data_IF_157813930187
#
_entry.id   IF_157813930187
#
_cell.length_a   1.000
_cell.length_b   1.000
_cell.length_c   1.000
_cell.angle_alpha   90.00
_cell.angle_beta   90.00
_cell.angle_gamma   90.00
#
_symmetry.space_group_name_H-M   'P 1'
#
loop_
_entity.id
_entity.type
_entity.pdbx_description
1 polymer ?
#
# COMPACT_ATOMS: atom_id res chain seq x y z
N UNK A 1 -12.79 -17.35 -5.65
CA UNK A 1 -12.41 -15.73 -4.86
C UNK A 1 -13.57 -14.80 -4.45
N UNK A 2 -13.62 -14.15 -3.53
CA UNK A 2 -15.24 -13.48 -3.09
C UNK A 2 -14.63 -12.24 -3.91
N UNK A 3 -16.05 -12.06 -4.75
CA UNK A 3 -16.38 -11.33 -5.23
C UNK A 3 -15.95 -9.83 -4.91
N UNK A 4 -15.98 -9.50 -3.59
CA UNK A 4 -15.84 -8.23 -3.09
C UNK A 4 -13.66 -8.04 -2.76
N UNK A 5 -12.97 -9.06 -2.78
CA UNK A 5 -11.88 -9.02 -2.98
C UNK A 5 -11.48 -8.49 -4.57
N UNK A 6 -12.11 -9.11 -5.34
CA UNK A 6 -11.88 -8.23 -6.79
C UNK A 6 -12.13 -6.71 -7.16
N UNK A 7 -13.48 -6.43 -6.73
CA UNK A 7 -13.66 -4.95 -6.39
C UNK A 7 -12.92 -4.22 -6.06
N UNK A 8 -12.28 -4.68 -5.12
CA UNK A 8 -10.89 -3.84 -3.89
C UNK A 8 -9.51 -3.65 -4.24
N UNK A 9 -9.36 -4.86 -5.04
CA UNK A 9 -8.50 -4.87 -6.09
C UNK A 9 -8.47 -4.12 -7.32
N UNK A 10 -9.74 -4.13 -7.87
CA UNK A 10 -9.29 -3.21 -9.05
C UNK A 10 -9.38 -1.69 -8.78
N UNK A 11 -10.19 -1.10 -7.39
CA UNK A 11 -10.71 0.12 -7.55
C UNK A 11 -9.41 0.75 -6.16
N UNK A 12 -8.60 0.08 -5.68
CA UNK A 12 -7.83 0.62 -4.83
C UNK A 12 -6.55 -0.05 -4.75
N UNK A 13 -5.65 -1.03 -5.49
CA UNK A 13 -4.94 -2.17 -5.47
C UNK A 13 -3.93 -1.57 -4.49
N UNK A 14 -3.39 -0.40 -3.96
CA UNK A 14 -2.52 -0.26 -2.49
C UNK A 14 -3.44 -0.36 -1.01
N UNK A 15 -4.75 0.13 -1.20
CA UNK A 15 -5.33 -0.47 -0.30
C UNK A 15 -5.68 -1.73 0.00
N UNK A 16 -5.40 -2.66 -1.04
CA UNK A 16 -5.41 -3.78 -0.72
C UNK A 16 -4.51 -4.47 -0.41
N UNK A 17 -3.40 -3.98 -1.00
CA UNK A 17 -2.16 -4.34 0.08
C UNK A 17 -1.72 -4.43 1.01
N UNK A 18 -1.70 -2.91 1.64
CA UNK A 18 -2.04 -2.49 3.14
C UNK A 18 -3.03 -3.18 4.05
N UNK A 19 -4.35 -3.57 3.49
CA UNK A 19 -5.49 -4.33 4.48
C UNK A 19 -4.50 -6.11 4.63
N UNK A 20 -4.38 -6.31 3.71
CA UNK A 20 -3.55 -7.76 3.05
C UNK A 20 -2.37 -7.60 4.66
N UNK A 21 -1.61 -6.77 4.54
CA UNK A 21 -0.18 -6.64 5.82
C UNK A 21 -1.16 -6.69 6.69
N UNK A 22 -2.35 -6.22 6.86
CA UNK A 22 -2.78 -5.82 8.24
C UNK A 22 -2.91 -7.07 8.79
N UNK A 23 -3.66 -7.64 7.93
CA UNK A 23 -4.27 -9.16 7.99
C UNK A 23 -3.53 -10.60 8.59
N UNK A 24 -2.14 -10.37 7.45
CA UNK A 24 -1.34 -11.14 8.43
C UNK A 24 -0.07 -10.53 9.14
N UNK A 25 0.24 -9.67 9.63
CA UNK A 25 0.51 -9.50 10.86
C UNK A 25 0.07 -9.44 11.87
N UNK A 26 -1.53 -9.53 12.26
CA UNK A 26 -2.18 -9.56 12.93
C UNK A 26 -2.46 -11.04 12.99
N UNK A 27 -2.14 -12.08 12.61
CA UNK A 27 -2.72 -13.57 11.72
C UNK A 27 -1.35 -14.46 13.01
N UNK A 28 0.06 -13.81 12.46
CA UNK A 28 1.87 -13.50 12.72
C UNK A 28 1.59 -13.76 14.46
N UNK A 29 0.84 -12.00 14.67
CA UNK A 29 0.87 -12.25 16.17
C UNK A 29 0.00 -12.81 16.94
N UNK A 30 -0.82 -13.22 16.55
CA UNK A 30 -2.21 -14.47 17.52
C UNK A 30 -2.16 -15.52 17.23
N UNK A 31 -1.09 -16.16 16.57
CA UNK A 31 -0.72 -17.62 16.72
C UNK A 31 0.14 -17.96 17.68
N UNK A 32 0.27 -17.30 17.96
CA UNK A 32 1.21 -17.58 19.39
C UNK A 32 2.22 -18.82 19.24
N UNK A 33 2.83 -19.20 18.11
CA UNK A 33 3.14 -20.50 18.21
C UNK A 33 2.33 -21.52 17.72
N UNK A 34 1.22 -21.25 17.50
CA UNK A 34 0.23 -22.29 17.40
C UNK A 34 0.05 -22.87 15.78
N UNK A 35 0.04 -23.93 15.19
CA UNK A 35 -0.29 -24.29 13.70
C UNK A 35 -1.47 -23.52 12.90
N UNK A 36 -1.20 -22.18 12.54
CA UNK A 36 -1.97 -21.52 10.95
C UNK A 36 -2.72 -22.98 10.52
N UNK A 37 -3.84 -23.06 10.73
CA UNK A 37 -4.73 -24.09 9.58
C UNK A 37 -4.66 -23.74 7.92
N UNK A 38 -4.98 -24.70 7.22
CA UNK A 38 -5.18 -24.15 5.82
C UNK A 38 -7.15 -24.35 5.75
N UNK A 39 -7.33 -23.89 5.06
CA UNK A 39 -8.98 -23.50 4.29
C UNK A 39 -9.43 -24.98 3.72
N UNK A 40 -8.43 -25.40 3.18
CA UNK A 40 -8.67 -26.47 2.02
C UNK A 40 -8.06 -27.92 1.87
N UNK A 41 -7.02 -27.79 3.10
CA UNK A 41 -6.16 -28.82 3.20
C UNK A 41 -5.41 -29.32 4.25
N UNK A 42 -5.66 -30.68 4.66
CA UNK A 42 -5.50 -30.86 5.82
C UNK A 42 -4.34 -30.69 6.69
N UNK A 43 -2.98 -29.93 6.16
CA UNK A 43 -2.05 -29.56 6.75
C UNK A 43 -1.79 -28.15 7.35
N UNK A 44 -1.27 -27.65 8.13
CA UNK A 44 -0.82 -26.74 8.42
C UNK A 44 0.49 -25.97 7.59
N UNK A 45 0.47 -24.18 7.61
CA UNK A 45 1.48 -23.85 7.31
C UNK A 45 2.64 -24.48 8.16
N UNK A 46 3.73 -24.65 7.86
CA UNK A 46 5.04 -24.74 8.51
C UNK A 46 5.70 -23.90 8.70
N UNK A 47 6.69 -24.27 9.61
CA UNK A 47 7.25 -23.03 10.09
C UNK A 47 8.74 -22.17 8.78
N UNK A 48 9.01 -22.98 7.47
CA UNK A 48 9.48 -22.31 6.88
C UNK A 48 8.76 -21.61 5.87
N UNK A 49 7.30 -21.79 5.52
CA UNK A 49 6.47 -21.55 5.52
C UNK A 49 6.15 -19.84 6.28
N UNK A 50 6.12 -20.07 7.15
CA UNK A 50 5.77 -18.91 8.78
C UNK A 50 7.08 -17.87 8.36
N UNK A 51 7.92 -18.96 8.57
CA UNK A 51 9.35 -17.48 8.24
C UNK A 51 9.93 -16.75 7.10
N UNK A 52 9.10 -17.17 5.92
CA UNK A 52 9.35 -16.99 4.92
C UNK A 52 8.27 -15.57 4.60
N UNK A 53 7.34 -15.98 5.70
CA UNK A 53 6.03 -14.52 5.51
C UNK A 53 6.55 -13.61 6.30
N UNK A 54 7.50 -14.09 7.30
CA UNK A 54 8.22 -12.63 8.57
C UNK A 54 9.11 -11.75 8.00
N UNK A 55 10.16 -12.70 7.32
CA UNK A 55 11.25 -12.29 6.97
C UNK A 55 11.25 -12.19 5.55
N UNK A 56 10.52 -12.13 4.52
CA UNK A 56 10.57 -11.89 3.02
C UNK A 56 9.09 -11.36 2.72
N UNK A 57 7.88 -12.25 2.98
CA UNK A 57 6.91 -10.95 2.41
C UNK A 57 6.37 -9.73 3.53
N UNK A 58 6.62 -10.07 4.13
CA UNK A 58 6.16 -8.41 4.96
C UNK A 58 7.43 -7.41 4.98
N UNK A 59 8.40 -7.46 5.17
CA UNK A 59 9.00 -6.63 4.52
C UNK A 59 9.14 -5.69 3.07
N UNK A 60 8.96 -7.18 2.39
CA UNK A 60 9.02 -6.53 1.16
C UNK A 60 7.35 -5.58 0.95
N UNK A 61 6.08 -6.07 1.30
CA UNK A 61 5.40 -5.35 1.87
C UNK A 61 5.24 -3.80 2.21
N UNK A 62 5.87 -3.67 3.36
CA UNK A 62 6.33 -2.49 3.93
C UNK A 62 7.35 -1.41 2.97
N UNK A 63 8.30 -1.82 2.11
CA UNK A 63 9.29 -1.43 1.58
C UNK A 63 8.03 -0.69 0.18
N UNK A 64 7.35 -1.72 -0.65
CA UNK A 64 6.65 -1.55 -1.55
C UNK A 64 5.53 -0.09 -1.14
N UNK A 65 5.06 -0.11 0.17
CA UNK A 65 3.77 1.02 0.70
C UNK A 65 4.75 2.08 0.74
N UNK A 66 6.30 2.39 1.46
CA UNK A 66 7.01 3.34 1.54
C UNK A 66 7.11 4.19 0.50
N UNK A 67 7.71 3.19 -0.69
CA UNK A 67 7.83 3.73 -2.13
C UNK A 67 6.59 4.25 -2.88
N UNK A 68 5.03 3.75 -2.59
CA UNK A 68 4.05 4.98 -2.99
C UNK A 68 4.05 5.69 -1.93
N UNK A 69 4.20 6.22 -1.28
CA UNK A 69 4.20 7.17 -0.20
C UNK A 69 4.86 8.29 -0.59
N UNK A 70 6.29 7.93 -0.77
CA UNK A 70 7.44 8.83 -1.46
C UNK A 70 7.26 9.24 -3.23
N UNK A 71 6.32 8.15 -3.33
CA UNK A 71 5.62 8.56 -5.18
C UNK A 71 4.28 9.80 -4.86
N UNK A 72 3.76 9.78 -3.76
CA UNK A 72 2.92 10.63 -3.57
C UNK A 72 3.23 11.56 -3.07
N UNK A 73 3.91 11.60 -2.31
CA UNK A 73 4.37 13.45 -1.48
C UNK A 73 5.61 14.14 -2.47
N UNK A 74 5.91 13.27 -3.97
CA UNK A 74 6.62 13.95 -4.81
C UNK A 74 5.64 14.27 -5.90
N UNK A 75 4.43 13.49 -6.32
CA UNK A 75 3.72 14.56 -6.84
C UNK A 75 3.12 15.42 -6.31
N UNK A 76 2.52 15.50 -5.14
CA UNK A 76 2.15 16.71 -4.31
C UNK A 76 2.98 18.35 -4.70
N UNK A 77 4.08 17.35 -4.30
CA UNK A 77 5.26 18.88 -4.34
C UNK A 77 5.48 19.26 -6.25
N UNK A 78 5.31 18.60 -6.88
CA UNK A 78 5.17 19.06 -8.11
C UNK A 78 3.98 19.54 -8.48
N UNK A 79 2.66 18.86 -7.83
CA UNK A 79 1.88 19.85 -7.97
C UNK A 79 1.58 20.97 -7.99
N UNK A 80 1.88 21.32 -6.81
CA UNK A 80 2.13 22.28 -5.28
C UNK A 80 2.85 23.46 -6.54
N UNK A 81 4.19 23.37 -6.94
CA UNK A 81 5.01 23.90 -7.65
C UNK A 81 4.21 24.74 -9.07
N UNK A 82 3.59 23.38 -9.22
CA UNK A 82 2.95 24.07 -10.60
C UNK A 82 1.91 24.99 -10.70
N UNK A 83 1.19 24.76 -9.44
CA UNK A 83 0.11 25.80 -9.34
C UNK A 83 0.60 27.23 -8.90
N UNK A 84 1.69 27.22 -8.08
CA UNK A 84 2.54 28.40 -7.58
C UNK A 84 3.09 29.13 -9.45
N UNK A 85 3.65 28.47 -10.16
CA UNK A 85 3.86 28.76 -11.66
C UNK A 85 2.34 29.69 -12.15
N UNK A 86 1.58 28.82 -12.25
CA UNK A 86 0.43 29.36 -12.67
C UNK A 86 -0.41 30.72 -12.40
N UNK A 87 -0.41 30.55 -11.06
CA UNK A 87 -0.70 31.57 -10.44
C UNK A 87 0.25 33.07 -10.47
N UNK A 88 1.26 32.74 -10.59
CA UNK A 88 2.16 33.81 -11.03
C UNK A 88 1.95 34.69 -12.27
N UNK A 89 2.07 33.06 -12.90
CA UNK A 89 1.54 34.01 -14.74
C UNK A 89 0.41 34.22 -14.74
N UNK A 90 -0.95 34.42 -14.45
CA UNK A 90 -2.03 34.79 -13.97
C UNK A 90 -1.78 36.08 -13.34
N UNK A 91 -0.86 36.33 -12.39
CA UNK A 91 -0.81 37.88 -11.40
C UNK A 91 0.09 38.50 -12.94
N UNK A 92 0.91 38.02 -13.29
CA UNK A 92 1.57 38.71 -14.00
C UNK A 92 0.88 39.54 -15.27
N UNK A 93 -0.24 38.73 -16.05
CA UNK A 93 -0.64 38.93 -16.84
C UNK A 93 -2.19 39.70 -16.61
N UNK A 94 -2.57 39.97 -16.03
CA UNK A 94 -3.17 40.41 -14.99
C UNK A 94 -2.65 41.79 -14.72
N UNK A 95 -1.12 42.16 -14.46
CA UNK A 95 -0.90 43.24 -14.20
C UNK A 95 -0.43 44.09 -15.66
N UNK A 96 0.21 43.38 -16.53
CA UNK A 96 0.33 44.15 -17.52
C UNK A 96 -1.34 44.24 -18.75
N UNK A 97 -2.14 43.92 -18.41
CA UNK A 97 -3.65 44.28 -18.69
C UNK A 97 -4.05 45.39 -17.97
N UNK A 98 -3.65 45.60 -16.90
CA UNK A 98 -4.36 47.04 -16.50
C UNK A 98 -3.36 48.09 -16.77
#
# INVERSE_FOLDING_TARGET
>A
MSLWLDSLSREDPVALVHSSHLALTRLLRTHRGKPIRRLWIDHPYGEEEITLLEEELIPAMEQFMARIQESDAALEAAHEAEIERVQAAMATEALAAA
#
